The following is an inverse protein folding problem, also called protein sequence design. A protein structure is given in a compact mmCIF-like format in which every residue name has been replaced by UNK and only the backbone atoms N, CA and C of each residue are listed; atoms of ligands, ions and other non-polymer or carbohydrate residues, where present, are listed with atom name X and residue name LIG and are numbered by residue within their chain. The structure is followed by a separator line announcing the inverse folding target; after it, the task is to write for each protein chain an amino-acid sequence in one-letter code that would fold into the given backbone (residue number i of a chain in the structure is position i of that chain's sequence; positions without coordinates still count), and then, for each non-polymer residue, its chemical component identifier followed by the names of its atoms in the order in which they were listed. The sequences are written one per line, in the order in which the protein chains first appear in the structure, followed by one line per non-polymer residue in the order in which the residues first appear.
data_IF_456240028263
#
_entry.id   IF_456240028263
#
_cell.length_a   1.000
_cell.length_b   1.000
_cell.length_c   1.000
_cell.angle_alpha   90.00
_cell.angle_beta   90.00
_cell.angle_gamma   90.00
#
_symmetry.space_group_name_H-M   'P 1'
#
loop_
_entity.id
_entity.type
_entity.pdbx_description
1 polymer ?
#
# COMPACT_ATOMS: atom_id res chain seq x y z
N UNK A 1 9.72 -18.15 -20.72
CA UNK A 1 10.79 -18.73 -20.16
C UNK A 1 10.59 -19.13 -19.37
N UNK A 2 11.05 -20.52 -18.88
CA UNK A 2 11.11 -21.09 -17.29
C UNK A 2 11.57 -19.74 -15.96
N UNK A 3 10.67 -20.17 -14.86
CA UNK A 3 11.47 -19.60 -14.21
C UNK A 3 12.56 -20.13 -13.42
N UNK A 4 13.96 -19.50 -13.95
CA UNK A 4 14.98 -20.18 -13.36
C UNK A 4 14.79 -20.23 -12.17
N UNK A 5 15.11 -21.27 -11.60
CA UNK A 5 15.30 -21.57 -10.08
C UNK A 5 16.21 -21.37 -9.33
N UNK A 6 16.00 -19.63 -8.84
CA UNK A 6 17.27 -19.17 -8.27
C UNK A 6 16.68 -19.86 -6.82
N UNK A 7 17.63 -20.24 -6.30
CA UNK A 7 18.25 -21.54 -4.52
C UNK A 7 17.07 -20.20 -4.09
N UNK A 8 16.21 -20.35 -2.83
CA UNK A 8 15.93 -19.60 -2.24
C UNK A 8 16.91 -19.46 -1.44
N UNK A 9 16.88 -18.04 -0.63
CA UNK A 9 18.01 -18.01 -0.19
C UNK A 9 17.63 -17.67 1.20
N UNK A 10 18.73 -18.78 1.98
CA UNK A 10 18.89 -19.14 3.45
C UNK A 10 20.14 -19.01 4.10
N UNK A 11 20.39 -19.42 5.24
CA UNK A 11 21.09 -19.02 6.13
C UNK A 11 22.62 -20.30 5.28
N UNK A 12 22.54 -20.97 5.01
CA UNK A 12 23.36 -22.01 4.33
C UNK A 12 24.17 -21.77 3.40
N UNK A 13 22.99 -20.81 2.00
CA UNK A 13 23.42 -20.51 1.07
C UNK A 13 23.54 -19.06 0.50
N UNK A 14 23.33 -18.29 1.29
CA UNK A 14 23.30 -16.65 1.24
C UNK A 14 24.86 -15.92 0.84
N UNK A 15 25.64 -16.31 1.62
CA UNK A 15 26.87 -16.58 1.40
C UNK A 15 27.58 -16.53 -0.54
N UNK A 16 27.00 -17.87 -0.80
CA UNK A 16 27.19 -18.00 -2.54
C UNK A 16 26.57 -17.50 -3.18
N UNK A 17 25.48 -17.02 -2.76
CA UNK A 17 24.92 -15.69 -3.82
C UNK A 17 25.18 -15.23 -3.94
N UNK A 18 25.52 -14.02 -2.91
CA UNK A 18 26.96 -12.97 -2.59
C UNK A 18 28.24 -13.19 -2.96
N UNK A 19 28.57 -14.25 -3.92
CA UNK A 19 29.99 -14.44 -4.20
C UNK A 19 30.99 -13.27 -4.54
N UNK A 20 30.27 -12.95 -5.91
CA UNK A 20 30.79 -11.65 -6.27
C UNK A 20 30.54 -10.26 -6.12
N UNK A 21 29.80 -10.43 -4.88
CA UNK A 21 28.94 -8.73 -4.40
C UNK A 21 30.15 -8.08 -3.48
N UNK A 22 30.25 -7.28 -3.27
CA UNK A 22 30.98 -6.80 -2.19
C UNK A 22 30.34 -5.65 -1.15
N UNK A 23 29.01 -5.26 -1.64
CA UNK A 23 27.85 -4.58 -0.64
C UNK A 23 26.87 -4.84 -1.23
N UNK A 24 25.76 -4.64 0.19
CA UNK A 24 24.56 -5.02 0.03
C UNK A 24 23.21 -4.25 0.67
N UNK A 25 22.48 -3.25 -0.09
CA UNK A 25 21.50 -2.68 0.31
C UNK A 25 20.54 -3.20 1.11
N UNK A 26 19.95 -2.76 2.15
CA UNK A 26 18.69 -3.17 3.09
C UNK A 26 17.92 -1.71 3.55
N UNK A 27 16.84 -2.23 3.72
CA UNK A 27 15.68 -1.23 4.02
C UNK A 27 14.71 -1.98 4.67
N UNK A 28 14.12 -1.35 5.82
CA UNK A 28 12.58 -1.19 6.27
C UNK A 28 11.86 -0.03 6.03
N UNK A 29 10.71 -0.35 6.55
CA UNK A 29 9.37 0.29 6.08
C UNK A 29 9.03 1.06 6.95
N UNK A 30 8.53 2.20 7.15
CA UNK A 30 8.61 3.26 7.99
C UNK A 30 7.04 3.45 8.65
N UNK A 31 6.58 4.34 9.75
CA UNK A 31 4.93 4.29 9.40
C UNK A 31 4.87 5.16 8.05
N UNK A 32 4.78 5.65 7.18
CA UNK A 32 4.84 6.64 6.49
C UNK A 32 4.58 5.61 5.10
N UNK A 33 5.12 4.79 4.95
CA UNK A 33 5.57 3.21 4.11
C UNK A 33 6.78 3.99 2.93
N UNK A 34 7.81 4.47 3.75
CA UNK A 34 8.99 4.73 2.94
C UNK A 34 9.86 4.27 3.48
N UNK A 35 10.63 3.36 2.31
CA UNK A 35 12.01 2.71 2.54
C UNK A 35 12.90 3.53 2.97
N UNK A 36 13.68 2.93 4.10
CA UNK A 36 14.74 3.52 5.02
C UNK A 36 15.49 2.44 5.45
N UNK A 37 16.95 3.04 4.76
CA UNK A 37 18.17 1.79 4.90
C UNK A 37 19.33 2.04 4.35
N UNK A 38 20.35 1.60 4.59
CA UNK A 38 21.55 1.80 4.01
C UNK A 38 22.08 0.98 3.47
N UNK A 39 23.33 0.89 2.72
CA UNK A 39 24.02 0.20 1.78
C UNK A 39 25.36 -0.43 2.99
N UNK A 40 25.10 -1.85 3.04
CA UNK A 40 26.43 -2.39 3.96
C UNK A 40 27.45 -2.91 3.13
N UNK A 41 28.72 -3.02 3.76
CA UNK A 41 29.86 -4.23 3.14
C UNK A 41 29.06 -5.04 3.63
N UNK A 42 29.39 -6.04 2.42
CA UNK A 42 28.79 -7.91 2.47
C UNK A 42 29.23 -8.40 3.81
N UNK A 43 30.50 -8.52 4.42
CA UNK A 43 31.09 -9.13 5.26
C UNK A 43 30.39 -8.62 6.60
N UNK A 44 29.84 -7.33 6.79
CA UNK A 44 28.97 -7.05 7.95
C UNK A 44 27.59 -7.55 7.37
N UNK A 45 27.10 -7.28 6.46
CA UNK A 45 25.55 -7.98 6.38
C UNK A 45 25.56 -9.44 6.54
N UNK A 46 26.31 -10.30 6.28
CA UNK A 46 26.52 -12.06 6.80
C UNK A 46 26.75 -12.01 7.69
N UNK A 47 27.35 -11.30 8.55
CA UNK A 47 27.55 -11.18 9.89
C UNK A 47 26.13 -11.17 10.98
N UNK A 48 25.27 -10.48 10.12
CA UNK A 48 23.77 -10.11 11.04
C UNK A 48 22.85 -10.87 10.54
N UNK A 49 23.00 -11.19 9.28
CA UNK A 49 21.38 -12.08 8.91
C UNK A 49 21.12 -13.23 9.86
N UNK A 50 22.02 -13.50 11.00
CA UNK A 50 21.38 -14.28 12.55
C UNK A 50 20.77 -13.23 13.29
N UNK A 51 21.92 -12.31 13.40
CA UNK A 51 21.36 -11.85 15.12
C UNK A 51 20.98 -10.28 14.97
N UNK A 52 20.76 -9.96 13.59
CA UNK A 52 20.59 -8.43 13.20
C UNK A 52 21.96 -7.61 13.57
N UNK A 53 21.63 -6.40 13.27
CA UNK A 53 22.25 -5.26 13.52
C UNK A 53 21.20 -3.70 14.10
N UNK A 54 22.25 -3.05 14.90
CA UNK A 54 21.37 -1.74 15.37
C UNK A 54 20.94 -0.92 13.95
N UNK A 55 20.17 -0.56 14.35
CA UNK A 55 19.67 0.64 13.50
C UNK A 55 18.36 1.64 14.41
N UNK A 56 18.51 3.01 14.50
CA UNK A 56 17.50 4.19 15.51
C UNK A 56 16.47 4.02 15.30
N UNK A 57 15.95 3.65 16.47
CA UNK A 57 14.50 3.52 17.01
C UNK A 57 13.74 4.77 15.94
N UNK A 58 14.22 5.85 16.17
CA UNK A 58 14.21 7.22 15.38
C UNK A 58 13.04 7.19 14.25
N UNK A 59 13.70 5.88 13.49
CA UNK A 59 13.15 5.65 12.22
C UNK A 59 11.99 5.62 11.80
N UNK A 60 11.11 5.15 13.14
CA UNK A 60 9.46 4.71 13.62
C UNK A 60 9.23 6.58 13.62
N UNK A 61 9.43 7.28 14.50
CA UNK A 61 9.30 8.67 15.26
C UNK A 61 9.35 10.19 14.02
N UNK A 62 9.98 9.64 13.11
CA UNK A 62 10.15 10.61 12.15
C UNK A 62 8.46 10.35 10.70
N UNK A 63 8.32 11.81 10.80
CA UNK A 63 7.42 11.93 9.70
C UNK A 63 7.76 12.04 8.33
N UNK A 64 7.22 11.83 7.31
CA UNK A 64 7.96 12.11 5.90
C UNK A 64 8.50 13.46 5.57
N UNK A 65 9.11 14.43 6.27
CA UNK A 65 10.16 15.31 6.76
C UNK A 65 11.04 15.17 7.06
N UNK A 66 11.17 13.83 7.93
CA UNK A 66 12.20 13.91 8.93
C UNK A 66 12.05 14.77 10.27
N UNK A 67 10.73 14.67 10.25
CA UNK A 67 10.66 16.03 12.01
C UNK A 67 9.99 14.82 12.73
N UNK A 68 10.05 14.89 13.86
CA UNK A 68 10.16 13.95 15.05
C UNK A 68 8.54 14.42 15.49
N UNK A 69 7.93 13.75 15.55
CA UNK A 69 6.42 13.90 16.50
C UNK A 69 6.71 13.33 17.40
N UNK A 70 6.24 14.11 18.70
CA UNK A 70 6.22 13.86 19.56
C UNK A 70 5.16 12.42 20.42
N UNK A 71 5.64 11.36 20.26
CA UNK A 71 5.14 10.40 21.59
C UNK A 71 5.45 10.05 22.76
N UNK A 72 4.82 10.51 23.51
CA UNK A 72 5.25 10.10 25.27
C UNK A 72 4.43 8.62 25.69
N UNK A 73 4.84 7.68 26.16
CA UNK A 73 6.40 6.96 26.22
C UNK A 73 6.77 6.06 25.21
N UNK A 74 7.51 5.79 24.13
CA UNK A 74 7.50 4.92 23.11
C UNK A 74 9.41 4.33 23.12
N UNK A 75 9.65 3.69 22.75
CA UNK A 75 10.74 3.03 22.26
C UNK A 75 11.83 3.93 21.20
N UNK A 76 11.17 5.01 20.86
CA UNK A 76 10.90 6.18 19.85
C UNK A 76 11.66 7.50 20.64
N UNK A 77 11.10 7.58 21.82
CA UNK A 77 11.07 8.84 22.40
C UNK A 77 12.17 9.34 23.18
N UNK A 78 12.62 10.69 23.23
CA UNK A 78 14.00 11.59 23.68
C UNK A 78 13.99 10.62 24.78
N UNK A 79 13.44 10.58 26.17
CA UNK A 79 13.15 9.71 27.32
C UNK A 79 14.05 8.45 27.47
N UNK A 80 14.11 7.99 26.22
CA UNK A 80 14.81 6.95 26.27
C UNK A 80 16.01 6.53 25.50
N UNK A 81 16.38 7.75 25.22
CA UNK A 81 17.60 8.59 24.20
C UNK A 81 17.61 7.70 22.70
N UNK A 82 16.72 7.87 21.90
CA UNK A 82 16.00 6.88 20.85
C UNK A 82 17.46 5.67 20.28
N UNK A 83 17.11 4.56 21.41
CA UNK A 83 18.14 3.56 21.44
C UNK A 83 17.60 2.95 19.99
N UNK A 84 18.60 2.21 19.87
CA UNK A 84 18.39 0.94 18.53
C UNK A 84 17.38 0.07 18.58
N UNK A 85 16.68 -0.07 17.44
CA UNK A 85 16.06 -1.27 16.86
C UNK A 85 17.38 -2.42 16.61
N UNK A 86 16.49 -3.80 16.83
CA UNK A 86 17.66 -4.65 15.78
C UNK A 86 16.80 -4.97 14.63
N UNK A 87 17.79 -4.61 13.96
CA UNK A 87 17.06 -4.82 12.09
C UNK A 87 17.47 -6.36 11.55
N UNK A 88 16.99 -7.06 11.50
CA UNK A 88 17.30 -8.19 10.70
C UNK A 88 16.51 -8.42 9.69
N UNK A 89 17.73 -8.97 8.20
CA UNK A 89 17.52 -9.34 7.55
C UNK A 89 16.66 -10.47 6.82
N UNK A 90 15.32 -10.33 6.22
CA UNK A 90 14.28 -11.32 5.60
C UNK A 90 15.01 -11.67 4.46
N UNK A 91 15.66 -12.85 4.67
CA UNK A 91 16.35 -13.16 3.27
C UNK A 91 15.16 -13.82 2.20
N UNK A 92 14.05 -14.24 2.59
CA UNK A 92 13.09 -14.44 1.87
C UNK A 92 12.74 -13.40 0.64
N UNK A 93 12.87 -11.88 1.10
CA UNK A 93 12.66 -10.90 0.32
C UNK A 93 13.80 -10.42 -0.83
N UNK A 94 14.83 -11.54 -0.75
CA UNK A 94 15.92 -11.17 -1.66
C UNK A 94 15.72 -11.10 -3.03
N UNK A 95 16.49 -9.68 -3.71
CA UNK A 95 16.13 -9.95 -4.78
C UNK A 95 17.41 -8.60 -5.83
N UNK A 96 17.55 -8.30 -6.69
CA UNK A 96 18.96 -7.43 -7.49
C UNK A 96 18.17 -6.04 -7.77
N UNK A 97 18.88 -5.34 -7.75
CA UNK A 97 18.39 -4.06 -8.03
C UNK A 97 19.07 -3.62 -9.71
N UNK A 98 17.73 -3.69 -10.95
CA UNK A 98 18.79 -4.14 -11.85
C UNK A 98 19.11 -2.78 -12.85
N UNK A 99 18.53 -1.82 -11.96
CA UNK A 99 19.22 -0.39 -12.06
C UNK A 99 20.18 0.36 -11.30
N UNK A 100 20.78 -0.42 -10.62
CA UNK A 100 21.65 -0.04 -9.70
C UNK A 100 22.74 -0.95 -9.49
N UNK A 101 22.95 -1.52 -11.01
CA UNK A 101 23.91 -2.18 -10.88
C UNK A 101 24.01 -3.63 -10.25
N UNK A 102 22.65 -4.37 -10.47
CA UNK A 102 22.93 -5.32 -9.66
C UNK A 102 22.39 -5.77 -8.55
N UNK A 103 23.03 -4.44 -7.65
CA UNK A 103 23.27 -4.77 -6.13
C UNK A 103 22.35 -5.43 -5.42
N UNK A 104 22.53 -6.54 -4.50
CA UNK A 104 21.55 -7.32 -3.31
C UNK A 104 20.73 -6.63 -2.70
N UNK A 105 19.13 -6.55 -2.66
CA UNK A 105 18.57 -5.94 -2.11
C UNK A 105 17.62 -6.70 -1.08
N UNK A 106 17.86 -6.49 0.19
CA UNK A 106 16.89 -7.14 1.20
C UNK A 106 15.97 -5.75 1.83
N UNK A 107 14.96 -6.85 2.02
CA UNK A 107 14.06 -6.05 3.52
C UNK A 107 14.20 -6.47 4.70
N UNK A 108 14.12 -5.31 5.52
CA UNK A 108 13.71 -5.72 7.17
C UNK A 108 12.73 -5.83 7.74
N UNK A 109 12.78 -6.76 9.08
CA UNK A 109 12.25 -6.54 10.16
C UNK A 109 12.81 -6.12 11.59
N UNK A 110 12.37 -5.64 12.50
CA UNK A 110 12.34 -5.01 13.49
C UNK A 110 12.20 -5.34 14.79
N UNK A 111 12.91 -5.66 15.74
CA UNK A 111 12.67 -6.16 17.16
C UNK A 111 13.69 -5.32 18.15
N UNK A 112 13.06 -5.52 20.01
CA UNK A 112 13.52 -5.00 20.31
C UNK A 112 13.39 -5.74 21.66
N UNK A 113 14.48 -6.89 22.24
CA UNK A 113 14.63 -7.51 22.93
C UNK A 113 13.77 -9.05 22.53
N UNK A 114 14.10 -8.92 21.51
CA UNK A 114 13.32 -10.20 20.34
C UNK A 114 11.85 -10.14 20.17
N UNK A 115 10.96 -8.96 20.69
CA UNK A 115 9.89 -8.65 20.30
C UNK A 115 9.88 -7.90 19.65
N UNK A 116 9.01 -7.95 18.20
CA UNK A 116 8.67 -7.04 17.60
C UNK A 116 8.50 -5.90 17.96
N UNK A 117 8.63 -4.77 16.64
CA UNK A 117 8.58 -3.35 16.92
C UNK A 117 7.02 -3.12 16.85
N UNK A 118 6.04 -2.59 17.02
CA UNK A 118 4.54 -2.70 17.12
C UNK A 118 4.36 -2.36 15.95
N UNK A 119 5.26 -1.18 15.37
CA UNK A 119 4.75 -0.22 14.18
C UNK A 119 5.34 -0.86 13.07
N UNK A 120 6.33 -2.28 13.37
CA UNK A 120 6.21 -2.50 11.82
C UNK A 120 5.25 -3.21 11.11
N UNK A 121 5.06 -2.67 9.95
CA UNK A 121 4.01 -3.06 9.26
C UNK A 121 4.07 -4.49 8.24
N UNK A 122 5.32 -4.56 8.48
CA UNK A 122 5.47 -6.36 7.28
C UNK A 122 5.47 -7.40 8.77
N UNK A 123 5.61 -6.89 9.44
CA UNK A 123 5.55 -8.42 11.24
C UNK A 123 3.95 -8.20 11.51
N UNK A 124 3.41 -7.11 11.23
CA UNK A 124 1.87 -7.28 11.75
C UNK A 124 0.72 -7.07 10.93
N UNK A 125 1.15 -7.55 9.38
CA UNK A 125 0.54 -8.03 8.58
C UNK A 125 0.81 -9.65 8.76
N UNK A 126 2.29 -10.07 8.74
CA UNK A 126 2.38 -11.49 8.76
C UNK A 126 2.10 -12.66 9.60
N UNK A 127 1.46 -11.18 10.87
CA UNK A 127 1.25 -12.00 12.20
C UNK A 127 -0.44 -12.49 11.68
N UNK A 128 -1.25 -11.77 11.01
CA UNK A 128 -2.43 -12.35 10.41
C UNK A 128 -2.30 -13.45 9.61
N UNK A 129 -1.34 -13.28 8.45
CA UNK A 129 -1.47 -14.52 7.04
C UNK A 129 -1.44 -15.74 8.22
N UNK A 130 -0.50 -15.75 9.85
CA UNK A 130 0.14 -16.84 10.38
C UNK A 130 -1.24 -17.52 10.96
N UNK A 131 -2.02 -16.52 11.27
CA UNK A 131 -2.96 -17.30 12.23
C UNK A 131 -4.46 -17.75 11.38
N UNK A 132 -4.42 -16.83 10.16
CA UNK A 132 -5.36 -17.40 9.08
C UNK A 132 -5.16 -18.45 8.36
N UNK A 133 -3.69 -19.12 8.35
CA UNK A 133 -3.25 -19.83 7.48
C UNK A 133 -3.19 -21.30 8.77
N UNK A 134 -2.84 -21.05 10.28
CA UNK A 134 -3.67 -22.04 11.40
C UNK A 134 -4.65 -22.47 11.25
N UNK A 135 -6.10 -21.65 10.36
CA UNK A 135 -7.02 -22.07 10.62
C UNK A 135 -7.05 -22.74 8.70
N UNK A 136 -6.49 -22.71 7.86
CA UNK A 136 -6.53 -24.10 6.82
C UNK A 136 -6.42 -22.80 5.77
N UNK A 137 -6.21 -21.58 5.49
CA UNK A 137 -6.54 -20.46 4.60
C UNK A 137 -5.46 -19.79 4.60
N UNK A 138 -5.20 -19.14 2.89
CA UNK A 138 -4.10 -18.58 2.40
C UNK A 138 -4.75 -17.11 2.02
N UNK A 139 -4.46 -15.87 2.93
CA UNK A 139 -4.48 -14.80 1.85
C UNK A 139 -4.06 -14.01 0.83
N UNK A 140 -4.97 -13.67 -0.41
CA UNK A 140 -4.36 -13.45 -1.76
C UNK A 140 -4.87 -12.04 -1.84
N UNK A 141 -3.61 -10.83 -2.34
CA UNK A 141 -4.42 -9.75 -2.90
C UNK A 141 -4.05 -9.54 -3.87
N UNK A 142 -4.36 -8.53 -4.73
CA UNK A 142 -3.61 -7.66 -6.05
C UNK A 142 -3.65 -6.33 -5.81
N UNK A 143 -3.12 -5.55 -6.26
CA UNK A 143 -3.48 -3.98 -6.16
C UNK A 143 -3.32 -3.37 -7.46
N UNK A 144 -4.22 -2.13 -7.90
CA UNK A 144 -3.69 -1.63 -8.89
C UNK A 144 -3.60 -0.31 -8.14
N UNK A 145 -2.44 0.63 -8.85
CA UNK A 145 -1.75 1.71 -9.01
C UNK A 145 -1.66 2.66 -9.31
N UNK A 146 -2.61 3.76 -9.35
CA UNK A 146 -2.83 5.01 -10.48
C UNK A 146 -1.31 5.92 -9.92
N UNK A 147 -0.90 6.47 -10.69
CA UNK A 147 -0.40 7.93 -10.55
C UNK A 147 0.18 8.54 -11.79
N UNK A 148 0.41 9.75 -11.23
CA UNK A 148 0.49 10.97 -11.90
C UNK A 148 1.92 11.14 -12.01
N UNK A 149 2.56 11.86 -13.76
CA UNK A 149 3.49 11.65 -13.87
C UNK A 149 3.74 13.00 -14.77
N UNK A 150 4.82 13.84 -14.02
CA UNK A 150 5.38 15.05 -14.51
C UNK A 150 6.42 15.15 -15.38
N UNK A 151 6.86 16.10 -15.98
CA UNK A 151 8.55 16.56 -16.17
C UNK A 151 9.40 17.16 -14.93
N UNK A 152 10.30 16.72 -14.63
CA UNK A 152 11.10 16.99 -13.55
C UNK A 152 11.68 18.91 -14.30
N UNK A 153 11.22 19.78 -13.30
CA UNK A 153 11.92 20.75 -13.88
C UNK A 153 13.48 21.14 -14.11
N UNK A 154 13.59 21.75 -14.99
CA UNK A 154 15.06 21.80 -15.11
C UNK A 154 15.19 23.54 -14.51
N UNK A 155 13.82 24.10 -15.01
CA UNK A 155 14.18 26.20 -14.34
C UNK A 155 15.04 25.99 -13.31
N UNK A 156 15.54 27.18 -12.73
CA UNK A 156 16.36 27.81 -11.70
C UNK A 156 17.65 27.15 -11.49
N UNK A 157 18.42 27.21 -12.71
CA UNK A 157 19.85 27.44 -12.43
C UNK A 157 20.27 25.80 -12.47
N UNK A 158 19.42 24.72 -11.63
CA UNK A 158 19.78 22.89 -11.72
C UNK A 158 20.09 22.65 -12.51
N UNK A 159 21.29 21.83 -13.31
CA UNK A 159 22.11 21.31 -14.27
C UNK A 159 21.29 20.02 -15.09
N UNK A 160 21.14 19.75 -13.33
CA UNK A 160 21.11 18.36 -13.73
C UNK A 160 20.01 17.47 -13.76
N UNK A 161 19.62 17.30 -15.11
CA UNK A 161 18.43 16.21 -15.56
C UNK A 161 18.10 14.97 -15.05
N UNK A 162 17.02 15.12 -14.07
CA UNK A 162 16.61 13.93 -12.97
C UNK A 162 17.16 14.01 -11.80
N UNK A 163 17.70 15.55 -11.38
CA UNK A 163 17.73 15.57 -10.08
C UNK A 163 16.66 16.07 -9.25
N UNK A 164 16.04 15.15 -8.42
CA UNK A 164 14.88 15.23 -7.29
C UNK A 164 14.82 16.59 -7.02
N UNK A 165 16.45 16.99 -6.65
CA UNK A 165 16.37 18.76 -6.03
C UNK A 165 16.00 19.69 -7.00
N UNK A 166 15.94 19.37 -8.05
CA UNK A 166 15.30 20.28 -9.03
C UNK A 166 13.88 20.61 -8.71
N UNK A 167 12.48 19.35 -8.56
CA UNK A 167 11.19 19.78 -8.03
C UNK A 167 11.16 20.65 -6.49
N UNK A 168 11.92 20.24 -6.13
CA UNK A 168 11.99 21.20 -4.48
C UNK A 168 12.40 22.55 -4.73
N UNK A 169 13.83 23.15 -5.29
CA UNK A 169 13.82 24.26 -5.38
C UNK A 169 12.76 24.49 -6.38
N UNK A 170 12.27 24.00 -7.60
CA UNK A 170 11.22 24.53 -8.25
C UNK A 170 9.81 25.20 -7.23
N UNK A 171 9.71 24.26 -6.49
CA UNK A 171 8.36 24.60 -5.52
C UNK A 171 8.34 25.32 -4.56
N UNK A 172 9.58 25.82 -4.06
CA UNK A 172 9.53 27.27 -3.28
C UNK A 172 9.48 27.96 -3.94
N UNK A 173 9.07 28.50 -5.61
CA UNK A 173 9.11 29.91 -5.74
C UNK A 173 7.90 29.62 -6.95
N UNK A 174 7.17 27.88 -7.46
CA UNK A 174 5.98 27.94 -7.87
C UNK A 174 5.12 27.20 -7.67
N UNK A 175 3.68 27.35 -7.75
CA UNK A 175 2.64 26.26 -6.85
C UNK A 175 3.14 25.22 -7.87
N UNK A 176 2.58 23.95 -7.17
CA UNK A 176 2.50 22.83 -7.43
C UNK A 176 1.73 22.77 -8.99
N UNK A 177 0.56 23.38 -9.13
CA UNK A 177 -0.20 23.32 -10.28
C UNK A 177 0.84 24.02 -11.33
N UNK A 178 1.76 24.44 -11.77
CA UNK A 178 2.53 24.67 -12.56
C UNK A 178 3.57 23.83 -12.85
N UNK A 179 3.45 22.47 -12.45
CA UNK A 179 4.12 21.17 -12.45
C UNK A 179 3.78 20.93 -14.14
N UNK A 180 4.20 20.28 -15.45
CA UNK A 180 4.21 20.10 -16.57
C UNK A 180 3.87 18.48 -16.52
N UNK A 181 2.26 18.23 -17.01
CA UNK A 181 2.13 17.22 -16.94
C UNK A 181 2.33 16.31 -17.85
N UNK A 182 3.31 14.59 -18.17
CA UNK A 182 4.26 14.22 -19.09
C UNK A 182 3.77 13.98 -20.35
N UNK A 183 1.76 13.82 -20.32
CA UNK A 183 1.05 14.25 -21.35
C UNK A 183 -0.07 14.75 -20.94
N UNK A 184 -0.69 15.94 -22.40
CA UNK A 184 -1.48 16.56 -22.29
C UNK A 184 -2.88 16.06 -22.17
N UNK A 185 -4.02 16.17 -21.62
CA UNK A 185 -4.90 16.06 -21.60
C UNK A 185 -5.94 14.35 -21.11
N UNK A 186 -6.81 14.19 -21.27
CA UNK A 186 -7.29 12.88 -20.76
C UNK A 186 -7.36 11.71 -21.66
N UNK A 187 -6.97 10.51 -21.33
CA UNK A 187 -7.23 9.69 -22.76
C UNK A 187 -6.58 8.19 -21.96
N UNK A 188 -8.23 7.54 -21.12
CA UNK A 188 -7.50 6.54 -20.72
C UNK A 188 -7.39 5.24 -21.46
N UNK A 189 -7.08 3.92 -21.36
CA UNK A 189 -6.58 3.35 -22.25
C UNK A 189 -5.90 3.33 -23.31
N UNK A 190 -5.07 4.49 -23.88
CA UNK A 190 -4.58 5.43 -24.80
C UNK A 190 -3.08 4.19 -25.30
N UNK A 191 -3.28 4.00 -26.30
CA UNK A 191 -1.93 2.66 -27.24
C UNK A 191 -0.95 3.81 -27.43
N UNK A 192 -1.87 4.95 -27.80
CA UNK A 192 -0.72 5.80 -28.54
C UNK A 192 0.16 7.35 -27.57
N UNK A 193 -0.61 7.69 -26.66
CA UNK A 193 -0.26 8.42 -25.49
C UNK A 193 1.13 8.12 -25.01
N UNK A 194 1.43 6.89 -24.25
CA UNK A 194 2.69 6.34 -23.95
C UNK A 194 3.98 6.65 -24.98
N UNK A 195 3.51 6.33 -26.53
CA UNK A 195 4.98 6.20 -27.65
C UNK A 195 5.51 7.56 -27.43
N UNK A 196 5.27 8.56 -27.01
CA UNK A 196 5.83 10.15 -26.47
C UNK A 196 6.97 9.73 -25.27
N UNK A 197 7.03 8.61 -24.51
CA UNK A 197 7.98 8.29 -23.82
C UNK A 197 7.92 6.73 -23.29
N UNK A 198 7.85 6.25 -24.17
CA UNK A 198 8.13 4.95 -24.87
C UNK A 198 9.04 4.11 -23.91
N UNK A 199 9.95 4.48 -23.41
CA UNK A 199 11.23 4.13 -23.19
C UNK A 199 10.69 3.82 -21.89
N UNK A 200 10.44 4.99 -21.17
CA UNK A 200 9.92 4.94 -19.55
C UNK A 200 8.78 4.53 -19.47
N UNK A 201 7.86 4.33 -20.24
CA UNK A 201 7.12 3.05 -20.08
C UNK A 201 7.38 1.99 -20.07
N UNK A 202 7.52 1.61 -20.97
CA UNK A 202 7.71 -0.12 -21.30
C UNK A 202 9.13 -0.74 -20.13
N UNK A 203 9.80 0.12 -20.02
CA UNK A 203 11.07 -0.24 -18.76
C UNK A 203 10.58 -0.83 -17.67
N UNK A 204 9.36 0.56 -17.11
CA UNK A 204 8.57 0.32 -15.91
C UNK A 204 7.89 -1.12 -16.39
N UNK A 205 7.44 -2.09 -17.31
CA UNK A 205 7.32 -2.84 -17.51
C UNK A 205 8.12 -4.13 -17.19
N UNK A 206 8.88 -4.10 -18.15
CA UNK A 206 10.16 -4.69 -18.10
C UNK A 206 11.16 -4.80 -16.89
N UNK A 207 11.67 -3.88 -16.08
CA UNK A 207 12.05 -4.16 -15.07
C UNK A 207 11.43 -4.25 -13.73
N UNK A 208 9.72 -4.56 -13.87
CA UNK A 208 8.93 -4.94 -12.79
C UNK A 208 9.15 -6.60 -12.64
N UNK A 209 9.48 -6.98 -13.93
CA UNK A 209 9.61 -8.85 -14.01
C UNK A 209 10.88 -8.72 -13.10
N UNK A 210 12.19 -7.94 -13.53
CA UNK A 210 13.71 -8.47 -12.98
C UNK A 210 13.56 -7.75 -11.61
N UNK A 211 12.55 -7.31 -11.00
CA UNK A 211 12.95 -6.61 -9.54
C UNK A 211 11.67 -7.43 -8.67
N UNK A 212 10.76 -8.46 -9.53
CA UNK A 212 9.44 -9.06 -8.96
C UNK A 212 9.05 -8.34 -8.52
N UNK A 213 8.42 -7.41 -9.26
CA UNK A 213 7.02 -6.77 -8.53
C UNK A 213 6.35 -6.66 -9.64
N UNK A 214 5.99 -7.97 -9.89
CA UNK A 214 5.08 -7.95 -11.39
C UNK A 214 3.87 -7.52 -12.06
N UNK A 215 3.61 -6.36 -13.13
CA UNK A 215 2.98 -6.22 -13.40
C UNK A 215 2.09 -6.40 -14.45
N UNK A 216 0.38 -6.97 -14.04
CA UNK A 216 -0.43 -7.73 -14.89
C UNK A 216 -0.95 -6.93 -16.36
N UNK A 217 -1.55 -5.51 -15.79
CA UNK A 217 -2.12 -5.01 -16.54
C UNK A 217 -1.41 -3.56 -16.17
N UNK A 218 -1.27 -2.87 -17.30
CA UNK A 218 -0.54 -1.51 -17.82
C UNK A 218 -0.98 -0.72 -18.71
N UNK A 219 -1.44 0.78 -18.79
CA UNK A 219 -2.31 1.55 -19.48
C UNK A 219 -2.19 2.76 -19.02
N UNK A 220 -2.26 3.97 -19.77
CA UNK A 220 -3.05 5.10 -19.15
C UNK A 220 -4.01 5.42 -18.56
N UNK A 221 -4.67 6.18 -17.74
CA UNK A 221 -6.07 6.47 -16.70
C UNK A 221 -6.17 7.20 -16.83
N UNK A 222 -7.51 8.09 -16.40
CA UNK A 222 -8.06 9.09 -16.20
C UNK A 222 -7.36 9.96 -15.38
N UNK A 223 -6.53 11.23 -16.62
CA UNK A 223 -6.16 12.51 -15.88
C UNK A 223 -4.29 12.37 -17.12
N UNK A 224 -4.07 13.86 -16.99
CA UNK A 224 -3.24 13.98 -17.59
C UNK A 224 -1.52 13.62 -17.22
N UNK A 225 -0.94 12.62 -18.12
CA UNK A 225 0.46 12.06 -17.35
C UNK A 225 -0.30 10.58 -16.30
N UNK A 226 -1.25 10.38 -16.16
CA UNK A 226 -1.62 9.55 -15.28
C UNK A 226 -1.73 8.06 -15.97
N UNK A 227 -0.72 6.94 -15.21
CA UNK A 227 -0.30 5.30 -15.53
C UNK A 227 -0.94 5.10 -14.96
N UNK A 228 -1.83 3.58 -14.70
CA UNK A 228 -2.03 2.70 -14.22
C UNK A 228 -1.33 1.07 -14.39
N UNK A 229 -0.85 0.74 -13.21
CA UNK A 229 -0.59 -0.79 -13.04
C UNK A 229 -1.10 -1.61 -11.74
N UNK A 230 -1.94 -2.32 -12.90
CA UNK A 230 -2.45 -3.70 -11.90
C UNK A 230 -1.32 -4.71 -11.45
N UNK A 231 -0.71 -4.71 -10.21
CA UNK A 231 0.29 -5.76 -9.69
C UNK A 231 -0.45 -6.55 -9.35
N UNK A 232 0.22 -8.07 -10.55
CA UNK A 232 0.33 -9.76 -10.47
C UNK A 232 -0.10 -10.02 -8.84
N UNK A 233 -2.00 -10.60 -8.75
CA UNK A 233 -1.89 -11.24 -7.73
C UNK A 233 -0.83 -12.30 -6.68
N UNK A 234 -0.68 -11.85 -5.60
CA UNK A 234 0.16 -13.11 -4.39
C UNK A 234 -0.35 -13.05 -3.56
N UNK A 235 -0.10 -14.32 -2.96
CA UNK A 235 0.21 -13.89 -1.29
C UNK A 235 0.10 -12.67 -0.39
N UNK A 236 -0.83 -12.17 0.46
CA UNK A 236 -1.17 -10.98 0.86
C UNK A 236 0.33 -10.23 1.11
N UNK A 237 1.02 -10.40 2.04
CA UNK A 237 2.26 -10.34 2.64
C UNK A 237 3.19 -10.06 1.73
N UNK A 238 3.34 -10.47 0.32
CA UNK A 238 4.24 -10.71 -0.23
C UNK A 238 3.81 -9.16 -1.56
N UNK A 239 2.35 -9.59 -1.20
CA UNK A 239 1.50 -8.23 -2.14
C UNK A 239 2.11 -6.50 -1.84
N UNK A 240 2.16 -6.86 -0.10
CA UNK A 240 2.41 -5.57 0.77
C UNK A 240 3.98 -4.81 0.17
N UNK A 241 4.61 -6.19 0.23
CA UNK A 241 6.17 -5.79 -0.35
C UNK A 241 6.24 -5.23 -1.71
N UNK A 242 5.37 -6.16 -2.47
CA UNK A 242 5.32 -5.45 -4.51
C UNK A 242 5.49 -4.00 -3.97
N UNK A 243 4.10 -4.03 -3.74
CA UNK A 243 3.25 -2.45 -3.69
C UNK A 243 4.53 -1.10 -3.53
N UNK A 244 5.74 -1.46 -2.20
CA UNK A 244 6.23 -0.23 -1.41
C UNK A 244 7.50 -0.71 -2.35
N UNK A 245 7.74 -2.04 -3.20
CA UNK A 245 9.15 -2.01 -4.07
C UNK A 245 8.92 -1.69 -5.36
N UNK A 246 7.47 -1.98 -5.54
CA UNK A 246 7.03 -1.17 -7.17
C UNK A 246 7.24 0.69 -6.92
N UNK A 247 6.43 0.94 -6.41
CA UNK A 247 6.86 2.45 -5.99
C UNK A 247 8.60 3.46 -6.25
N UNK A 248 9.46 1.81 -5.12
CA UNK A 248 10.64 2.30 -5.61
C UNK A 248 11.19 2.28 -7.05
N UNK A 249 10.84 1.05 -7.61
CA UNK A 249 10.85 1.13 -8.97
C UNK A 249 10.69 2.47 -10.05
N UNK A 250 9.34 2.33 -9.51
CA UNK A 250 9.02 3.45 -10.91
C UNK A 250 9.80 4.55 -10.56
N UNK A 251 9.90 5.47 -9.35
CA UNK A 251 10.23 6.61 -8.79
C UNK A 251 11.99 6.30 -9.14
N UNK A 252 12.68 5.43 -8.77
CA UNK A 252 14.11 5.70 -9.44
C UNK A 252 14.41 5.55 -10.94
N UNK A 253 13.26 4.62 -11.60
CA UNK A 253 13.21 5.03 -13.40
C UNK A 253 12.86 6.82 -13.85
N UNK A 254 12.28 7.59 -12.84
CA UNK A 254 11.79 8.58 -13.13
C UNK A 254 12.91 9.63 -12.93
N UNK A 255 13.84 8.79 -12.08
CA UNK A 255 15.16 9.87 -12.49
C UNK A 255 15.96 9.90 -13.13
N UNK A 256 16.10 8.52 -14.15
CA UNK A 256 17.16 7.89 -15.10
C UNK A 256 16.18 8.80 -16.43
N UNK A 257 14.78 9.08 -16.67
CA UNK A 257 13.75 9.64 -17.78
C UNK A 257 13.70 11.24 -17.51
N UNK A 258 14.17 11.69 -16.56
CA UNK A 258 13.50 13.19 -16.38
C UNK A 258 12.52 13.51 -16.15
N UNK A 259 11.72 12.73 -15.58
CA UNK A 259 10.27 12.15 -15.00
C UNK A 259 10.17 12.19 -13.45
N UNK A 260 8.77 12.94 -12.93
CA UNK A 260 8.84 13.00 -11.42
C UNK A 260 6.96 12.36 -11.75
N UNK A 261 7.33 11.00 -10.96
CA UNK A 261 5.74 10.36 -10.36
C UNK A 261 5.39 10.51 -9.31
N UNK A 262 4.13 11.03 -8.82
CA UNK A 262 3.54 11.39 -7.93
C UNK A 262 2.49 10.33 -7.37
N UNK A 263 2.68 9.28 -6.83
CA UNK A 263 1.34 8.64 -5.69
C UNK A 263 0.59 9.22 -4.33
N UNK A 264 0.92 10.82 -4.59
CA UNK A 264 -0.34 11.43 -4.10
C UNK A 264 -1.54 10.96 -4.32
N UNK A 265 -2.45 10.90 -3.29
CA UNK A 265 -4.33 10.38 -3.56
C UNK A 265 -4.31 11.43 -4.07
N UNK A 266 -4.15 13.08 -4.37
CA UNK A 266 -4.62 14.12 -4.79
C UNK A 266 -3.90 14.97 -5.55
N UNK A 267 -2.68 14.63 -6.75
CA UNK A 267 -1.60 15.90 -6.88
C UNK A 267 -2.53 17.22 -7.66
N UNK A 268 -3.61 17.37 -7.98
CA UNK A 268 -3.75 18.57 -8.81
C UNK A 268 -4.99 18.58 -8.44
N UNK A 269 -5.37 19.84 -7.93
CA UNK A 269 -6.82 20.43 -7.86
C UNK A 269 -7.44 20.45 -8.93
N UNK A 270 -9.07 19.96 -9.28
CA UNK A 270 -9.83 20.04 -10.20
C UNK A 270 -9.89 18.82 -10.76
N UNK A 271 -8.23 17.81 -10.58
CA UNK A 271 -8.65 16.37 -11.74
C UNK A 271 -9.11 15.20 -10.86
N UNK A 272 -9.05 14.07 -11.60
CA UNK A 272 -8.74 12.78 -10.44
C UNK A 272 -8.05 12.63 -9.59
N UNK A 273 -8.13 12.02 -8.38
CA UNK A 273 -7.24 11.55 -7.70
C UNK A 273 -6.25 10.10 -8.27
N UNK A 274 -5.18 9.86 -7.70
CA UNK A 274 -4.81 8.58 -7.95
C UNK A 274 -5.19 7.44 -7.26
N UNK A 275 -5.97 6.15 -7.48
CA UNK A 275 -6.12 5.11 -6.62
C UNK A 275 -5.17 4.13 -6.33
N UNK A 276 -5.40 3.48 -5.44
CA UNK A 276 -4.49 2.50 -4.91
C UNK A 276 -5.93 1.25 -4.47
N UNK A 277 -6.51 0.80 -5.45
CA UNK A 277 -7.26 -0.43 -5.50
C UNK A 277 -6.98 -1.47 -4.93
N UNK A 278 -7.56 -2.12 -3.96
CA UNK A 278 -7.02 -3.28 -2.96
C UNK A 278 -7.51 -4.26 -3.25
N UNK A 279 -7.61 -5.61 -4.29
CA UNK A 279 -8.52 -6.76 -4.81
C UNK A 279 -8.09 -7.76 -3.61
N UNK A 280 -8.82 -8.32 -2.40
CA UNK A 280 -8.49 -9.17 -2.07
C UNK A 280 -9.41 -10.80 -1.81
N UNK A 281 -9.02 -11.58 -1.77
CA UNK A 281 -9.55 -12.90 -1.51
C UNK A 281 -8.60 -13.56 -0.35
N UNK A 282 -9.60 -15.33 -0.11
CA UNK A 282 -9.17 -16.60 0.59
C UNK A 282 -9.47 -17.44 -0.45
N UNK A 283 -8.04 -18.09 -0.19
CA UNK A 283 -8.02 -19.47 -0.81
C UNK A 283 -7.87 -20.61 0.27
N UNK A 284 -7.79 -22.17 0.42
CA UNK A 284 -7.95 -22.99 1.04
C UNK A 284 -6.12 -23.55 0.41
N UNK A 285 -5.52 -24.12 1.45
CA UNK A 285 -4.54 -24.24 1.21
C UNK A 285 -3.46 -25.44 -0.23
N UNK A 286 -4.64 -26.01 -0.55
CA UNK A 286 -4.70 -26.09 -2.17
C UNK A 286 -4.52 -25.16 -3.11
N UNK A 287 -4.80 -23.84 -2.87
CA UNK A 287 -5.11 -22.57 -3.69
C UNK A 287 -6.31 -22.49 -4.32
N UNK A 288 -7.60 -23.18 -4.01
CA UNK A 288 -8.68 -23.28 -4.25
C UNK A 288 -9.85 -22.03 -3.71
N UNK A 289 -10.39 -21.05 -4.54
CA UNK A 289 -10.78 -19.93 -3.72
C UNK A 289 -12.08 -20.03 -2.80
N UNK A 290 -12.17 -19.56 -1.79
CA UNK A 290 -13.23 -20.07 -1.06
C UNK A 290 -14.34 -19.16 -0.46
N UNK A 291 -14.49 -17.82 -1.74
CA UNK A 291 -15.41 -17.21 -1.37
C UNK A 291 -16.24 -17.59 -2.51
N UNK A 292 -16.06 -18.03 -3.64
CA UNK A 292 -17.24 -18.83 -4.43
C UNK A 292 -17.49 -19.93 -3.88
N UNK A 293 -19.14 -20.12 -4.01
CA UNK A 293 -19.87 -21.03 -4.20
C UNK A 293 -19.63 -22.12 -5.17
N UNK A 294 -20.34 -23.52 -5.12
CA UNK A 294 -20.17 -24.61 -6.48
C UNK A 294 -21.27 -24.46 -6.91
N UNK A 295 -22.13 -24.07 -6.35
CA UNK A 295 -23.71 -23.85 -7.18
C UNK A 295 -24.17 -22.76 -6.35
N UNK A 296 -24.93 -21.57 -6.98
CA UNK A 296 -25.82 -20.11 -6.72
C UNK A 296 -26.28 -21.12 -5.15
N UNK A 297 -27.27 -19.94 -4.24
CA UNK A 297 -27.61 -20.05 -3.22
C UNK A 297 -28.59 -19.34 -3.44
N UNK A 298 -30.25 -20.20 -3.74
CA UNK A 298 -31.67 -20.36 -4.23
C UNK A 298 -32.09 -18.82 -3.10
N UNK A 299 -31.54 -19.33 -1.97
CA UNK A 299 -31.87 -18.49 -0.57
C UNK A 299 -31.09 -17.38 -0.24
N UNK A 300 -30.15 -16.69 -1.29
CA UNK A 300 -29.62 -16.11 -0.66
C UNK A 300 -30.38 -14.35 -0.75
N UNK A 301 -29.81 -13.91 0.78
CA UNK A 301 -30.47 -12.54 0.77
C UNK A 301 -31.24 -11.76 0.13
N UNK A 302 -30.27 -11.43 -0.84
CA UNK A 302 -29.71 -10.80 -2.18
C UNK A 302 -29.38 -11.79 -2.91
N UNK A 303 -29.77 -11.35 -4.53
CA UNK A 303 -29.37 -11.83 -5.88
C UNK A 303 -27.91 -11.81 -6.06
N UNK A 304 -27.06 -10.63 -5.24
CA UNK A 304 -25.87 -10.47 -5.60
C UNK A 304 -24.69 -11.22 -4.50
N UNK A 305 -25.49 -11.70 -4.00
CA UNK A 305 -24.79 -13.01 -2.93
C UNK A 305 -25.10 -13.82 -3.35
N UNK A 306 -25.78 -14.86 -4.46
CA UNK A 306 -25.95 -16.02 -4.38
C UNK A 306 -25.08 -16.69 -4.80
N UNK A 307 -23.86 -16.19 -5.79
CA UNK A 307 -22.20 -17.17 -5.92
C UNK A 307 -21.47 -16.86 -4.91
N UNK A 308 -21.69 -16.05 -3.68
CA UNK A 308 -20.51 -15.82 -2.52
C UNK A 308 -21.04 -16.86 -1.18
N UNK A 309 -19.80 -17.68 -1.42
CA UNK A 309 -20.28 -18.78 -0.13
C UNK A 309 -20.17 -17.61 1.41
N UNK A 310 -20.64 -18.75 2.44
CA UNK A 310 -20.70 -18.03 3.72
C UNK A 310 -19.39 -17.73 3.83
N UNK A 311 -18.55 -17.61 3.97
CA UNK A 311 -16.86 -17.52 4.31
C UNK A 311 -16.82 -16.23 3.53
N UNK A 312 -17.34 -15.75 2.25
CA UNK A 312 -16.96 -14.82 1.36
C UNK A 312 -17.94 -13.23 2.21
N UNK A 313 -19.36 -13.80 2.60
CA UNK A 313 -20.19 -12.99 3.03
C UNK A 313 -19.96 -12.98 4.45
N UNK A 314 -19.22 -13.57 5.36
CA UNK A 314 -18.57 -13.42 6.69
C UNK A 314 -17.52 -12.30 6.41
N UNK A 315 -16.65 -12.50 5.05
CA UNK A 315 -15.70 -11.58 5.03
C UNK A 315 -16.44 -10.05 4.73
N UNK A 316 -17.17 -10.04 3.79
CA UNK A 316 -17.89 -8.85 3.49
C UNK A 316 -18.65 -7.78 4.48
N UNK A 317 -19.07 -8.64 5.37
CA UNK A 317 -19.46 -7.86 7.12
C UNK A 317 -18.51 -7.31 7.42
N UNK A 318 -17.74 -8.05 7.87
CA UNK A 318 -16.51 -7.96 8.36
C UNK A 318 -15.79 -6.74 8.39
N UNK A 319 -15.42 -6.58 6.79
CA UNK A 319 -15.42 -5.15 6.07
C UNK A 319 -16.18 -3.87 6.12
N UNK A 320 -17.74 -4.01 5.48
CA UNK A 320 -18.67 -3.47 6.22
C UNK A 320 -18.78 -2.28 7.39
N UNK A 321 -18.49 -3.37 8.92
CA UNK A 321 -18.65 -2.94 9.90
C UNK A 321 -17.25 -2.58 10.31
N UNK A 322 -16.41 -2.72 9.95
CA UNK A 322 -14.82 -2.07 10.22
C UNK A 322 -13.99 -0.69 9.31
N UNK A 323 -14.41 -0.68 8.36
CA UNK A 323 -13.91 0.16 7.12
C UNK A 323 -14.08 1.34 7.87
N UNK A 324 -15.14 1.94 8.58
CA UNK A 324 -15.24 3.68 8.83
C UNK A 324 -14.49 3.64 9.94
N UNK A 325 -13.82 2.98 10.85
CA UNK A 325 -12.89 2.57 11.64
C UNK A 325 -11.30 2.58 11.71
N UNK A 326 -10.76 1.94 10.18
CA UNK A 326 -10.00 1.25 9.64
C UNK A 326 -9.63 2.77 8.76
N UNK A 327 -10.59 3.73 8.12
CA UNK A 327 -9.86 4.97 7.55
C UNK A 327 -8.61 5.67 7.40
N UNK A 328 -8.22 5.63 8.62
CA UNK A 328 -6.20 6.70 8.47
C UNK A 328 -5.70 5.54 7.93
N UNK A 329 -5.70 4.05 7.91
CA UNK A 329 -5.15 3.06 7.42
C UNK A 329 -5.27 2.87 5.58
N UNK A 330 -6.17 3.50 5.41
CA UNK A 330 -6.59 3.20 3.99
C UNK A 330 -6.11 4.02 3.02
N UNK A 331 -6.59 5.75 3.75
CA UNK A 331 -6.46 7.37 3.53
C UNK A 331 -5.45 7.80 5.07
N UNK A 332 -4.07 7.65 4.94
CA UNK A 332 -3.30 7.91 5.57
C UNK A 332 -2.98 9.31 5.62
N UNK A 333 -2.80 10.29 4.52
CA UNK A 333 -2.76 11.68 4.95
C UNK A 333 -4.37 12.45 4.71
N UNK A 334 -3.73 13.72 4.97
CA UNK A 334 -4.92 14.89 4.68
C UNK A 334 -5.07 15.10 2.87
N UNK A 335 -3.83 14.82 2.17
CA UNK A 335 -4.04 15.15 0.87
C UNK A 335 -5.69 14.03 0.71
N UNK A 336 -5.38 12.44 1.26
CA UNK A 336 -5.59 11.35 0.76
C UNK A 336 -7.48 11.60 1.21
N UNK A 337 -8.34 12.47 1.92
CA UNK A 337 -8.96 12.80 1.71
C UNK A 337 -9.81 14.14 0.92
N UNK A 338 -8.50 14.89 -0.05
CA UNK A 338 -8.72 15.22 -1.28
C UNK A 338 -9.43 14.67 -2.06
N UNK A 339 -8.93 13.11 -2.52
CA UNK A 339 -9.21 12.53 -3.22
C UNK A 339 -10.56 11.90 -3.18
N UNK A 340 -11.21 11.52 -1.94
CA UNK A 340 -12.73 11.13 -1.33
C UNK A 340 -13.71 12.25 -1.99
N UNK A 341 -13.90 12.25 -2.86
CA UNK A 341 -15.24 13.35 -3.16
C UNK A 341 -16.16 12.85 -4.29
N UNK A 342 -17.54 13.82 -4.36
CA UNK A 342 -18.28 12.64 -5.37
C UNK A 342 -17.68 13.17 -6.80
N UNK A 343 -18.50 12.52 -7.86
CA UNK A 343 -18.22 12.59 -9.37
C UNK A 343 -16.99 12.52 -9.87
N UNK A 344 -15.83 11.72 -9.37
CA UNK A 344 -14.56 11.70 -9.65
C UNK A 344 -14.35 10.09 -9.14
N UNK A 345 -15.15 9.25 -8.77
CA UNK A 345 -15.35 7.67 -9.09
C UNK A 345 -14.69 7.00 -7.56
N UNK A 346 -14.79 7.86 -6.72
CA UNK A 346 -14.00 7.53 -5.36
C UNK A 346 -15.10 7.50 -4.44
N UNK A 347 -15.42 6.76 -3.82
CA UNK A 347 -16.44 6.27 -2.93
C UNK A 347 -16.59 7.55 -1.69
N UNK A 348 -17.44 8.37 -1.63
CA UNK A 348 -17.55 8.72 0.00
C UNK A 348 -18.43 8.37 0.96
N UNK A 349 -19.30 7.00 0.30
CA UNK A 349 -20.28 6.34 1.38
C UNK A 349 -19.57 4.83 1.22
N UNK A 350 -20.05 4.16 2.77
CA UNK A 350 -20.18 2.66 2.73
C UNK A 350 -20.90 2.17 2.13
N UNK A 351 -20.90 1.05 0.95
CA UNK A 351 -21.46 0.43 0.49
C UNK A 351 -20.91 -0.84 -0.15
N UNK A 352 -21.49 -1.66 -0.92
CA UNK A 352 -21.10 -2.55 -1.88
C UNK A 352 -21.86 -3.33 -2.45
N UNK A 353 -21.49 -3.72 -3.58
CA UNK A 353 -22.59 -3.79 -5.23
C UNK A 353 -21.40 -5.20 -5.89
N UNK A 354 -22.45 -6.15 -6.77
CA UNK A 354 -21.89 -6.72 -7.51
C UNK A 354 -21.52 -6.18 -8.73
N UNK A 355 -20.35 -5.78 -9.03
CA UNK A 355 -19.79 -5.53 -10.33
C UNK A 355 -20.31 -3.46 -10.16
N UNK A 356 -20.33 -3.02 -8.75
CA UNK A 356 -20.49 -1.78 -9.26
C UNK A 356 -19.37 -1.10 -8.20
N UNK A 357 -18.88 -0.41 -9.69
CA UNK A 357 -18.00 0.97 -9.71
C UNK A 357 -18.11 1.89 -8.84
N UNK A 358 -19.17 1.86 -8.54
CA UNK A 358 -19.54 3.27 -7.64
C UNK A 358 -19.65 3.33 -6.20
N UNK A 359 -19.92 1.69 -5.77
CA UNK A 359 -19.55 1.28 -4.18
C UNK A 359 -18.06 1.27 -3.73
N UNK A 360 -17.87 1.58 -2.48
CA UNK A 360 -16.64 1.47 -1.71
C UNK A 360 -16.10 0.11 -1.69
N UNK A 361 -16.98 -0.85 -1.62
CA UNK A 361 -16.50 -2.75 -2.35
C UNK A 361 -17.18 -3.14 -3.37
N UNK A 362 -16.76 -3.24 -4.17
CA UNK A 362 -16.99 -3.88 -5.60
C UNK A 362 -16.98 -5.57 -5.17
N UNK A 363 -17.84 -6.15 -5.11
CA UNK A 363 -17.75 -7.65 -5.40
C UNK A 363 -17.56 -8.14 -7.34
N UNK A 364 -16.62 -8.86 -7.45
CA UNK A 364 -16.50 -9.37 -8.53
C UNK A 364 -16.43 -10.99 -8.38
N UNK A 365 -17.88 -11.51 -9.07
CA UNK A 365 -18.05 -12.72 -8.64
C UNK A 365 -18.70 -13.22 -9.75
N UNK A 366 -19.12 -14.88 -10.23
CA UNK A 366 -19.53 -15.14 -11.78
C UNK A 366 -20.85 -14.21 -11.55
N UNK A 367 -21.39 -13.98 -12.68
CA UNK A 367 -21.20 -14.44 -13.70
C UNK A 367 -20.22 -13.73 -14.61
N UNK A 368 -19.90 -12.56 -14.51
CA UNK A 368 -18.81 -11.53 -14.75
C UNK A 368 -17.74 -11.86 -14.57
N UNK A 369 -17.10 -12.94 -13.29
CA UNK A 369 -15.78 -13.21 -13.37
C UNK A 369 -15.95 -15.36 -13.21
N UNK A 370 -14.78 -16.04 -13.16
CA UNK A 370 -14.36 -17.19 -12.92
C UNK A 370 -15.09 -17.66 -11.62
N UNK A 371 -15.14 -18.69 -11.11
CA UNK A 371 -15.30 -18.80 -9.84
C UNK A 371 -14.46 -18.94 -8.89
N UNK A 372 -13.00 -19.31 -9.52
CA UNK A 372 -11.61 -19.05 -8.89
C UNK A 372 -11.25 -17.77 -9.06
N UNK A 373 -11.65 -16.85 -9.15
CA UNK A 373 -11.35 -15.18 -9.34
C UNK A 373 -12.78 -14.53 -8.55
N UNK A 374 -13.25 -15.29 -7.20
CA UNK A 374 -14.15 -14.26 -6.69
C UNK A 374 -13.35 -13.59 -6.17
N UNK A 375 -13.88 -12.19 -6.09
CA UNK A 375 -12.91 -11.90 -4.43
C UNK A 375 -13.69 -10.09 -4.55
N UNK A 376 -13.17 -9.81 -3.46
CA UNK A 376 -13.61 -8.11 -2.97
C UNK A 376 -12.82 -6.50 -3.90
N UNK A 377 -13.15 -5.87 -4.71
CA UNK A 377 -11.78 -4.96 -4.65
C UNK A 377 -12.76 -3.66 -3.67
N UNK A 378 -11.98 -3.37 -2.69
CA UNK A 378 -11.68 -2.05 -2.02
C UNK A 378 -11.10 -1.11 -2.63
N UNK A 379 -12.32 0.11 -2.87
CA UNK A 379 -11.76 0.74 -3.69
C UNK A 379 -11.51 2.55 -3.11
N UNK A 380 -11.46 2.47 -1.67
CA UNK A 380 -11.11 3.69 -1.02
C UNK A 380 -9.47 3.92 -0.59
N UNK A 381 -8.50 2.81 -0.95
CA UNK A 381 -7.77 3.47 -0.67
C UNK A 381 -6.90 3.97 -1.96
N UNK A 382 -5.76 5.17 -1.39
CA UNK A 382 -5.33 5.97 -2.34
C UNK A 382 -3.77 5.31 -2.45
N UNK A 383 -3.58 5.89 -4.17
CA UNK A 383 -2.08 5.36 -4.29
C UNK A 383 -1.11 5.62 -3.18
N UNK A 384 -1.11 6.80 -2.24
CA UNK A 384 -0.30 6.87 -1.19
C UNK A 384 -0.94 6.16 0.02
N UNK A 385 -1.34 5.33 0.09
CA UNK A 385 -1.50 4.25 1.52
C UNK A 385 -0.07 3.20 1.50
N UNK A 386 -0.07 3.57 2.97
CA UNK A 386 0.93 2.50 3.76
C UNK A 386 0.60 0.68 3.44
N UNK A 387 1.27 0.25 2.37
CA UNK A 387 0.19 -1.15 2.30
C UNK A 387 0.31 -2.23 3.18
N UNK A 388 1.30 -2.03 3.67
CA UNK A 388 1.21 -3.15 4.51
C UNK A 388 0.33 -3.20 5.99
N UNK A 389 -0.13 -1.65 6.23
CA UNK A 389 -1.16 -1.35 7.28
C UNK A 389 -2.45 -1.40 7.07
N UNK A 390 -2.98 -0.67 5.32
CA UNK A 390 -3.76 -1.13 4.07
C UNK A 390 -4.01 -2.63 4.53
N UNK A 391 -2.92 -3.56 3.68
CA UNK A 391 -3.92 -4.91 3.87
C UNK A 391 -3.88 -5.50 5.06
N UNK A 392 -3.24 -5.14 6.15
CA UNK A 392 -3.54 -5.92 7.26
C UNK A 392 -4.64 -5.11 7.77
N UNK A 393 -5.18 -4.11 7.89
CA UNK A 393 -6.47 -3.69 8.41
C UNK A 393 -7.59 -4.34 7.35
N UNK A 394 -7.39 -4.68 6.24
CA UNK A 394 -8.74 -5.23 5.40
C UNK A 394 -8.83 -6.68 5.28
N UNK A 395 -7.52 -7.13 5.67
CA UNK A 395 -7.42 -8.70 6.11
C UNK A 395 -8.03 -8.85 7.31
N UNK A 396 -7.44 -7.99 8.18
CA UNK A 396 -7.92 -8.02 9.73
C UNK A 396 -9.32 -7.87 10.14
N UNK A 397 -9.84 -7.42 9.41
CA UNK A 397 -11.54 -7.02 9.17
C UNK A 397 -12.20 -7.92 8.77
N UNK A 398 -12.00 -8.44 7.54
CA UNK A 398 -13.06 -9.53 6.84
C UNK A 398 -12.39 -10.75 7.75
N UNK A 399 -11.46 -11.09 8.32
CA UNK A 399 -11.27 -12.22 8.96
C UNK A 399 -11.64 -12.06 10.17
N UNK A 400 -12.21 -11.04 11.02
CA UNK A 400 -12.83 -10.96 12.19
C UNK A 400 -14.32 -11.64 11.59
N UNK A 401 -14.42 -10.94 10.69
CA UNK A 401 -16.24 -10.84 10.23
C UNK A 401 -16.44 -12.63 9.84
N UNK A 402 -15.84 -13.15 9.30
CA UNK A 402 -15.51 -14.91 9.52
C UNK A 402 -15.46 -15.39 10.73
N UNK A 403 -14.76 -14.97 11.94
CA UNK A 403 -14.71 -15.46 12.83
C UNK A 403 -15.57 -15.47 13.91
N UNK A 404 -16.42 -13.71 13.93
CA UNK A 404 -17.76 -13.72 14.47
C UNK A 404 -19.05 -14.18 13.59
N UNK A 405 -18.75 -14.67 12.38
CA UNK A 405 -19.99 -14.97 11.34
C UNK A 405 -20.73 -14.09 11.47
N UNK A 406 -20.36 -13.08 11.01
CA UNK A 406 -21.26 -11.35 11.47
C UNK A 406 -22.02 -11.16 9.62
N UNK A 407 -23.41 -11.39 10.10
CA UNK A 407 -24.15 -10.73 9.20
C UNK A 407 -24.02 -9.46 8.10
N UNK A 408 -24.33 -8.85 7.29
CA UNK A 408 -23.72 -8.43 6.26
C UNK A 408 -25.31 -7.35 6.69
N UNK A 409 -24.53 -5.65 7.18
CA UNK A 409 -25.23 -5.25 7.75
C UNK A 409 -26.34 -4.12 6.72
N UNK A 410 -26.14 -4.30 5.87
CA UNK A 410 -27.04 -3.09 4.63
C UNK A 410 -26.50 -3.56 3.33
N UNK A 411 -27.89 -3.33 2.69
CA UNK A 411 -28.48 -3.96 0.79
C UNK A 411 -27.12 -3.36 0.13
N UNK A 412 -26.78 -4.06 -0.91
CA UNK A 412 -26.44 -3.74 -2.35
C UNK A 412 -26.60 -2.32 -2.56
N UNK A 413 -25.64 -1.41 -2.89
CA UNK A 413 -25.84 -0.13 -3.14
C UNK A 413 -26.64 0.38 -3.66
N UNK A 414 -27.41 -0.55 -5.24
CA UNK A 414 -28.43 -0.04 -5.69
C UNK A 414 -29.86 -0.37 -5.82
N UNK A 415 -29.82 -1.45 -4.54
CA UNK A 415 -31.32 -1.85 -3.62
C UNK A 415 -31.41 -0.81 -2.67
N UNK A 416 -30.45 -0.42 -2.01
CA UNK A 416 -30.69 0.81 -0.65
C UNK A 416 -31.71 1.99 -1.09
N UNK A 417 -32.66 1.93 -0.32
CA UNK A 417 -33.49 2.88 -0.39
C UNK A 417 -33.21 4.25 0.66
N UNK A 418 -32.82 3.84 1.90
CA UNK A 418 -31.43 4.34 3.37
C UNK A 418 -30.98 5.45 2.20
N UNK A 419 -30.32 6.71 3.38
CA UNK A 419 -29.35 7.62 3.31
C UNK A 419 -28.19 6.55 3.35
N UNK A 420 -27.28 6.40 2.71
CA UNK A 420 -25.73 5.18 2.89
C UNK A 420 -25.26 5.85 4.06
N UNK A 421 -24.21 5.63 5.09
CA UNK A 421 -23.45 5.90 5.87
C UNK A 421 -22.51 6.46 5.30
N UNK A 422 -21.94 7.46 5.38
CA UNK A 422 -20.60 8.73 4.98
C UNK A 422 -19.52 8.45 5.52
N UNK A 423 -18.58 7.90 4.49
CA UNK A 423 -16.85 7.70 5.34
C UNK A 423 -16.62 8.72 6.36
N UNK A 424 -15.54 9.23 7.22
CA UNK A 424 -15.02 9.90 7.49
C UNK A 424 -14.47 10.98 5.99
N UNK A 425 -14.83 12.40 5.93
CA UNK A 425 -14.64 13.26 4.75
C UNK A 425 -13.01 13.67 5.49
N UNK A 426 -11.96 13.38 6.89
CA UNK A 426 -11.30 14.08 7.19
C UNK A 426 -10.28 13.07 7.79
N UNK A 427 -8.68 13.40 7.75
CA UNK A 427 -7.99 13.08 8.40
C UNK A 427 -8.08 13.04 10.33
N UNK A 428 -8.95 14.00 10.84
CA UNK A 428 -8.94 14.59 11.96
C UNK A 428 -10.01 13.45 12.27
N UNK A 429 -11.16 13.58 11.61
CA UNK A 429 -12.46 12.32 11.49
C UNK A 429 -12.02 10.56 11.76
N UNK A 430 -10.95 10.56 11.12
CA UNK A 430 -10.86 9.22 10.74
C UNK A 430 -9.89 9.33 12.18
N UNK A 431 -9.25 9.80 12.13
CA UNK A 431 -8.11 9.30 13.23
C UNK A 431 -8.94 9.47 14.92
N UNK A 432 -9.99 10.46 15.09
CA UNK A 432 -10.76 10.40 15.94
C UNK A 432 -11.58 9.31 16.52
N UNK A 433 -12.16 8.74 15.12
CA UNK A 433 -12.65 7.54 15.11
C UNK A 433 -12.03 6.09 15.45
N UNK A 434 -10.51 5.83 15.30
CA UNK A 434 -10.00 4.82 14.73
C UNK A 434 -9.04 4.99 16.14
N UNK A 435 -9.06 5.68 17.15
CA UNK A 435 -8.60 6.05 18.28
C UNK A 435 -9.43 5.61 19.57
N UNK A 436 -11.09 5.83 19.52
CA UNK A 436 -11.24 5.74 19.89
C UNK A 436 -11.85 4.31 20.96
N UNK A 437 -12.22 4.54 22.38
CA UNK A 437 -12.58 3.35 23.10
C UNK A 437 -13.27 2.24 22.25
N UNK A 438 -14.37 2.10 22.02
CA UNK A 438 -15.03 1.80 21.12
C UNK A 438 -15.10 1.16 19.89
N UNK A 439 -13.88 1.12 19.03
CA UNK A 439 -13.43 1.44 17.68
C UNK A 439 -13.10 0.29 17.93
N UNK A 440 -13.46 -0.73 16.47
CA UNK A 440 -13.33 -1.96 15.89
C UNK A 440 -11.66 -2.06 15.65
N UNK A 441 -11.06 -0.87 15.48
CA UNK A 441 -9.51 -0.93 14.90
C UNK A 441 -9.03 -1.81 16.36
N UNK A 442 -9.74 -1.50 18.06
CA UNK A 442 -9.26 -1.71 18.84
C UNK A 442 -9.44 -3.51 19.04
N UNK A 443 -10.23 -4.17 18.64
CA UNK A 443 -10.30 -5.37 18.32
C UNK A 443 -9.11 -6.44 17.41
N UNK A 444 -9.20 -5.69 16.51
CA UNK A 444 -8.29 -6.09 15.25
C UNK A 444 -6.32 -5.76 15.69
N UNK A 445 -5.79 -4.16 15.91
CA UNK A 445 -4.71 -3.99 16.69
C UNK A 445 -4.40 -4.11 17.80
N UNK A 446 -3.10 -4.11 18.14
CA UNK A 446 -2.53 -4.22 19.47
C UNK A 446 -3.16 -2.36 19.69
N UNK A 447 -3.14 -1.79 21.38
CA UNK A 447 -2.98 -0.48 21.91
C UNK A 447 -1.97 0.59 21.41
N UNK A 448 -0.50 -0.04 21.15
CA UNK A 448 0.67 0.42 20.82
C UNK A 448 0.52 1.16 19.74
N UNK A 449 0.19 0.01 18.93
CA UNK A 449 0.13 0.18 17.47
C UNK A 449 -0.66 1.14 16.94
N UNK A 450 -2.14 1.11 17.62
CA UNK A 450 -3.19 1.99 17.72
C UNK A 450 -2.59 3.55 17.68
N UNK A 451 -1.69 3.85 19.11
CA UNK A 451 -1.28 4.66 19.97
C UNK A 451 -0.32 5.80 18.99
N UNK A 452 0.85 4.61 18.98
CA UNK A 452 1.71 5.07 17.73
C UNK A 452 1.12 5.81 15.96
N UNK A 453 0.78 5.12 15.83
CA UNK A 453 0.04 5.61 14.20
C UNK A 453 -0.73 6.55 14.39
N UNK A 454 -1.81 6.93 15.29
CA UNK A 454 -3.00 7.95 15.76
C UNK A 454 -1.69 9.59 16.24
N UNK A 455 -0.58 9.19 16.86
CA UNK A 455 0.31 9.94 17.05
C UNK A 455 1.01 10.64 15.99
N UNK A 456 1.27 9.94 15.29
CA UNK A 456 1.99 10.50 13.67
C UNK A 456 1.05 11.38 12.84
N UNK A 457 -0.33 10.36 12.53
CA UNK A 457 -1.04 11.50 12.15
C UNK A 457 -1.80 12.79 13.20
N UNK A 458 -1.63 12.63 14.07
CA UNK A 458 -2.15 13.93 14.77
C UNK A 458 -1.11 15.05 14.65
N UNK A 459 0.43 14.68 14.46
CA UNK A 459 1.39 15.54 14.15
C UNK A 459 1.24 16.47 12.62
N UNK A 460 0.94 15.36 11.59
CA UNK A 460 0.51 15.90 10.37
C UNK A 460 -0.75 17.10 10.16
N UNK A 461 -1.71 16.58 11.19
CA UNK A 461 -3.15 17.03 11.58
C UNK A 461 -2.51 18.62 11.98
N UNK A 462 -1.82 18.48 13.05
CA UNK A 462 -1.28 20.16 14.21
C UNK A 462 -0.89 20.80 12.88
N UNK A 463 0.48 20.21 12.23
CA UNK A 463 1.39 21.05 11.03
C UNK A 463 0.45 21.54 10.22
N UNK A 464 -0.49 20.21 9.89
CA UNK A 464 -1.26 21.33 8.31
C UNK A 464 -2.10 22.31 9.03
N UNK A 465 -2.82 22.65 10.49
CA UNK A 465 -3.70 23.42 11.17
C UNK A 465 -2.90 24.61 11.70
N UNK A 466 -1.32 24.82 11.70
CA UNK A 466 -0.58 25.49 12.04
C UNK A 466 -0.39 25.83 10.98
N UNK A 467 -0.04 25.79 9.60
CA UNK A 467 -0.05 25.98 8.30
C UNK A 467 -0.80 27.36 7.95
N UNK A 468 0.02 28.65 7.37
CA UNK A 468 -0.50 29.68 7.13
C UNK A 468 -0.56 29.86 5.62
N UNK A 469 -1.39 29.39 4.81
CA UNK A 469 -2.12 29.64 3.43
C UNK A 469 -3.02 30.90 2.81
N UNK A 470 -3.07 31.17 1.56
CA UNK A 470 -3.49 32.59 1.28
C UNK A 470 -4.72 32.03 1.03
N UNK A 471 -5.73 31.15 1.72
CA UNK A 471 -7.02 30.79 1.29
C UNK A 471 -7.90 31.09 2.52
#
# INVERSE_FOLDING_TARGET
MGEIGMDIPSRDNIARLLTHDHKVKVAGVDCDGILRGKVMDKEKFLSSVEDGFGISSVLFGWDMHDVLFNTEPNATSVQEGYGDFNAIPDLASFRRIPWEDNIPFFLLRFEVHKVPVPADGRTILRSFCRKIAEDGFKSMAGVELEFMNFHTPTENGYRNNGDPRNIAAYLTKNAPSSLRHLTSGIFSYSTTRPMANKVYFHQIFDRSVEFRTNIEGWHTEFGPGVFEAALKASEIDEMADRVTLFKLLVKSLGVEHNITPCFMAKPVYGLAGSSGHIHISLTDLKGKNVFARQSPDPNAKWKDLEELSDIGRWFLAGLLTAIPDLMPLLAPTINSYKRLVENYWAPTTLGWGLEDRNSSIRLIAPPVSKPGATRFEVRIPGADMHPHYALAALLGAGWRGVQKKLDIPVPPTLLRKDKPELLPNSLDAAVARFKAPGSVAREIFSGEFIDLFSASREHEIRLYKEAVTDW
#
